data_IF_891278760342
#
_entry.id   IF_891278760342
#
_cell.length_a   1.000
_cell.length_b   1.000
_cell.length_c   1.000
_cell.angle_alpha   90.00
_cell.angle_beta   90.00
_cell.angle_gamma   90.00
#
_symmetry.space_group_name_H-M   'P 1'
#
loop_
_entity.id
_entity.type
_entity.pdbx_description
1 polymer ?
#
# COMPACT_ATOMS: atom_id res chain seq x y z
N UNK A 1 -3.37 -1.25 14.96
CA UNK A 1 -1.94 -2.21 13.79
C UNK A 1 -2.79 -1.05 12.52
N UNK A 2 -1.92 -0.38 11.60
CA UNK A 2 -1.76 0.11 10.25
C UNK A 2 -1.49 -0.69 9.69
N UNK A 3 -2.76 -1.54 9.22
CA UNK A 3 -2.88 -2.56 7.54
C UNK A 3 -2.66 -1.49 6.88
N UNK A 4 -1.06 -2.12 5.99
CA UNK A 4 -0.53 -1.34 5.04
C UNK A 4 -1.33 -2.09 3.58
N UNK A 5 -2.43 -1.32 2.98
CA UNK A 5 -2.80 -1.73 2.11
C UNK A 5 -2.36 -2.33 0.82
N UNK A 6 -0.81 -1.90 0.75
CA UNK A 6 -0.37 -2.12 -0.56
C UNK A 6 0.23 -3.88 -0.36
N UNK A 7 0.48 -3.73 0.92
CA UNK A 7 0.77 -5.51 1.32
C UNK A 7 -0.26 -6.57 0.66
N UNK A 8 -1.83 -5.83 0.28
CA UNK A 8 -2.13 -7.17 -0.26
C UNK A 8 -1.92 -7.23 -1.48
N UNK A 9 -2.18 -6.37 -1.99
CA UNK A 9 -1.33 -6.08 -4.26
C UNK A 9 0.23 -6.97 -4.09
N UNK A 10 0.75 -6.86 -3.09
CA UNK A 10 2.56 -7.42 -3.04
C UNK A 10 1.97 -9.07 -2.94
N UNK A 11 1.48 -9.35 -1.98
CA UNK A 11 0.85 -10.68 -1.41
C UNK A 11 0.34 -11.32 -2.31
N UNK A 12 -0.89 -10.70 -3.25
CA UNK A 12 -1.65 -10.95 -4.23
C UNK A 12 -0.48 -11.45 -5.73
N UNK A 13 0.50 -10.79 -5.53
CA UNK A 13 1.60 -10.76 -6.63
C UNK A 13 2.76 -11.82 -6.05
N UNK A 14 2.96 -11.90 -5.22
CA UNK A 14 3.64 -13.20 -4.48
C UNK A 14 2.78 -14.86 -5.05
N UNK A 15 1.68 -14.58 -4.87
CA UNK A 15 0.74 -15.92 -5.03
C UNK A 15 0.82 -16.00 -6.68
N UNK A 16 0.48 -14.80 -7.33
CA UNK A 16 0.38 -14.84 -8.84
C UNK A 16 1.94 -15.09 -9.04
N UNK A 17 2.80 -14.65 -8.87
CA UNK A 17 4.39 -15.20 -9.41
C UNK A 17 4.68 -17.11 -8.63
N UNK A 18 4.50 -17.24 -7.89
CA UNK A 18 4.14 -18.18 -7.30
C UNK A 18 3.92 -19.55 -8.31
N UNK A 19 2.51 -18.86 -8.25
CA UNK A 19 1.24 -19.87 -9.03
C UNK A 19 2.15 -19.93 -10.97
N UNK A 20 2.54 -18.91 -11.26
CA UNK A 20 3.48 -18.72 -12.55
C UNK A 20 4.98 -19.35 -13.03
N UNK A 21 5.13 -19.56 -11.72
CA UNK A 21 6.88 -20.29 -11.93
C UNK A 21 6.21 -21.98 -11.49
N UNK A 22 5.17 -22.09 -10.98
CA UNK A 22 4.47 -23.19 -11.11
C UNK A 22 3.97 -24.32 -12.81
N UNK A 23 3.60 -23.12 -13.03
CA UNK A 23 3.10 -23.09 -14.83
C UNK A 23 4.15 -23.27 -15.75
N UNK A 24 5.72 -22.52 -15.66
CA UNK A 24 6.57 -22.84 -16.09
C UNK A 24 7.22 -24.27 -15.72
N UNK A 25 7.30 -24.48 -14.48
CA UNK A 25 7.96 -25.89 -14.07
C UNK A 25 7.35 -27.15 -14.92
N UNK A 26 6.20 -26.71 -15.17
CA UNK A 26 4.64 -27.85 -16.16
C UNK A 26 5.16 -27.85 -17.45
N UNK A 27 5.53 -26.25 -18.00
CA UNK A 27 5.32 -26.73 -19.55
C UNK A 27 6.98 -27.30 -19.71
N UNK A 28 7.97 -26.71 -18.24
CA UNK A 28 9.11 -27.22 -18.82
C UNK A 28 8.97 -29.23 -18.99
N UNK A 29 8.17 -29.68 -18.05
CA UNK A 29 8.09 -31.12 -18.16
C UNK A 29 7.46 -31.53 -18.93
N UNK A 30 6.27 -31.10 -19.82
CA UNK A 30 5.99 -30.63 -20.72
C UNK A 30 6.80 -31.47 -21.84
N UNK A 31 7.58 -29.93 -22.15
CA UNK A 31 8.48 -29.87 -23.16
C UNK A 31 9.82 -31.05 -23.02
N UNK A 32 10.09 -31.75 -21.45
CA UNK A 32 10.48 -32.92 -21.19
C UNK A 32 10.49 -33.91 -21.82
N UNK A 33 9.21 -34.23 -21.55
CA UNK A 33 8.20 -35.41 -22.18
C UNK A 33 8.46 -35.29 -23.62
N UNK A 34 8.39 -34.03 -24.47
CA UNK A 34 7.82 -34.17 -26.02
C UNK A 34 9.53 -34.84 -26.33
N UNK A 35 10.79 -34.17 -25.73
CA UNK A 35 12.02 -34.49 -26.07
C UNK A 35 12.09 -36.10 -25.59
N UNK A 36 11.69 -36.58 -24.27
CA UNK A 36 12.01 -38.19 -24.25
C UNK A 36 11.56 -38.92 -25.49
N UNK A 37 10.40 -38.69 -25.64
CA UNK A 37 9.97 -39.26 -26.46
C UNK A 37 10.06 -39.05 -28.24
N UNK A 38 11.24 -37.88 -28.73
CA UNK A 38 11.39 -37.82 -29.73
C UNK A 38 13.00 -38.58 -29.75
N UNK A 39 13.67 -38.95 -28.63
CA UNK A 39 14.66 -39.70 -28.21
C UNK A 39 14.41 -41.26 -28.86
N UNK A 40 13.26 -41.69 -28.40
CA UNK A 40 12.45 -43.08 -28.36
C UNK A 40 11.70 -43.25 -30.20
N UNK A 41 12.00 -42.21 -30.94
CA UNK A 41 11.82 -41.92 -32.24
C UNK A 41 9.96 -42.37 -32.35
N UNK A 42 9.49 -42.23 -30.97
CA UNK A 42 8.16 -42.23 -30.79
C UNK A 42 7.09 -41.42 -31.81
N UNK A 43 7.74 -40.14 -31.31
CA UNK A 43 7.49 -38.94 -32.36
C UNK A 43 8.77 -38.67 -33.37
N UNK A 44 7.89 -38.58 -34.62
CA UNK A 44 8.74 -38.13 -35.71
C UNK A 44 9.15 -36.90 -36.35
N UNK A 45 10.00 -36.08 -35.34
CA UNK A 45 10.53 -34.74 -35.41
C UNK A 45 12.40 -34.61 -35.72
N UNK A 46 11.80 -34.24 -37.19
CA UNK A 46 13.41 -34.59 -37.85
C UNK A 46 14.06 -33.54 -37.56
N UNK A 47 14.69 -33.15 -36.29
CA UNK A 47 15.66 -31.96 -36.14
C UNK A 47 16.65 -32.34 -35.44
N UNK A 48 18.02 -32.21 -35.82
CA UNK A 48 19.21 -31.74 -34.74
C UNK A 48 18.61 -31.03 -34.14
N UNK A 49 18.43 -29.79 -34.63
CA UNK A 49 18.20 -28.38 -33.55
C UNK A 49 17.37 -28.56 -32.58
N UNK A 50 16.16 -29.40 -32.79
CA UNK A 50 15.03 -29.25 -32.21
C UNK A 50 15.71 -30.89 -30.09
N UNK A 51 17.04 -31.39 -30.83
CA UNK A 51 17.45 -32.00 -29.81
C UNK A 51 18.43 -31.40 -28.88
N UNK A 52 18.77 -30.08 -29.18
CA UNK A 52 19.87 -29.10 -28.60
C UNK A 52 18.62 -28.00 -28.33
N UNK A 53 18.06 -27.46 -28.39
CA UNK A 53 16.84 -26.17 -28.50
C UNK A 53 15.65 -26.73 -27.20
N UNK A 54 15.44 -27.87 -27.25
CA UNK A 54 14.57 -28.88 -26.18
C UNK A 54 15.38 -28.32 -24.70
N UNK A 55 16.48 -29.10 -24.46
CA UNK A 55 17.48 -28.86 -23.24
C UNK A 55 17.46 -27.49 -22.85
N UNK A 56 17.89 -26.74 -23.65
CA UNK A 56 18.40 -25.19 -23.51
C UNK A 56 17.01 -24.42 -23.11
N UNK A 57 15.49 -24.42 -23.69
CA UNK A 57 14.43 -24.39 -23.37
C UNK A 57 14.00 -24.49 -22.27
N UNK A 58 14.31 -25.28 -21.92
CA UNK A 58 13.64 -26.14 -20.35
C UNK A 58 14.75 -25.93 -19.04
N UNK A 59 16.02 -25.84 -18.97
CA UNK A 59 16.86 -24.71 -18.43
C UNK A 59 16.38 -23.59 -18.73
N UNK A 60 15.87 -22.63 -19.30
CA UNK A 60 15.65 -21.20 -19.41
C UNK A 60 14.18 -20.86 -18.52
N UNK A 61 13.06 -21.83 -18.76
CA UNK A 61 12.01 -22.13 -17.96
C UNK A 61 12.19 -22.69 -16.64
N UNK A 62 13.31 -23.15 -15.93
CA UNK A 62 13.54 -23.68 -14.93
C UNK A 62 14.20 -22.51 -14.06
N UNK A 63 15.32 -21.77 -14.62
CA UNK A 63 15.74 -20.63 -13.77
C UNK A 63 15.29 -19.70 -13.18
N UNK A 64 13.85 -19.20 -13.42
CA UNK A 64 13.17 -18.32 -12.29
C UNK A 64 13.13 -19.03 -10.99
N UNK A 65 12.52 -20.44 -11.20
CA UNK A 65 12.23 -21.51 -10.09
C UNK A 65 13.99 -21.18 -8.99
N UNK A 66 15.03 -21.87 -9.78
CA UNK A 66 16.28 -22.39 -9.27
C UNK A 66 16.83 -20.60 -8.55
N UNK A 67 16.07 -19.36 -9.28
CA UNK A 67 16.49 -18.05 -8.45
C UNK A 67 15.58 -17.57 -7.47
N UNK A 68 13.97 -18.08 -7.58
CA UNK A 68 13.92 -17.83 -6.28
C UNK A 68 13.83 -18.81 -5.36
N UNK A 69 14.27 -20.27 -5.20
CA UNK A 69 15.33 -20.67 -4.25
C UNK A 69 16.20 -20.71 -3.52
N UNK A 70 16.88 -19.70 -4.44
CA UNK A 70 18.10 -19.22 -4.39
C UNK A 70 18.44 -18.02 -3.24
N UNK A 71 17.39 -16.84 -3.85
CA UNK A 71 17.43 -15.80 -3.84
C UNK A 71 16.28 -15.18 -2.65
N UNK A 72 15.08 -16.42 -2.27
CA UNK A 72 14.13 -16.00 -1.40
C UNK A 72 13.06 -14.84 -2.57
N UNK A 73 13.43 -14.08 -3.59
CA UNK A 73 12.76 -13.38 -4.22
C UNK A 73 10.94 -13.24 -4.10
N UNK A 74 10.41 -14.61 -3.87
CA UNK A 74 8.99 -14.32 -3.41
C UNK A 74 8.48 -13.78 -2.23
N UNK A 75 9.63 -14.09 -0.99
CA UNK A 75 9.10 -13.53 0.18
C UNK A 75 9.55 -11.92 0.32
N UNK A 76 7.89 -10.86 0.50
CA UNK A 76 7.99 -9.73 0.42
C UNK A 76 9.12 -9.03 1.88
N UNK A 77 9.15 -9.85 2.28
CA UNK A 77 9.54 -9.01 4.07
C UNK A 77 10.85 -9.44 3.66
N UNK A 78 11.85 -10.03 2.76
CA UNK A 78 13.42 -10.13 2.83
C UNK A 78 13.76 -8.76 1.49
N UNK A 79 13.09 -8.69 0.31
CA UNK A 79 13.67 -7.89 -1.34
C UNK A 79 12.80 -7.08 -1.01
N UNK A 80 11.35 -6.97 -0.48
CA UNK A 80 10.62 -5.66 -0.65
C UNK A 80 10.12 -5.57 -2.20
N UNK A 81 9.14 -4.16 -2.43
CA UNK A 81 8.72 -4.33 -3.80
C UNK A 81 9.56 -4.40 -5.00
N UNK A 82 10.55 -4.36 -5.21
CA UNK A 82 11.89 -4.06 -6.13
C UNK A 82 11.83 -5.85 -6.58
N UNK A 83 12.29 -6.38 -5.68
CA UNK A 83 12.15 -8.47 -5.79
C UNK A 83 11.11 -8.58 -6.55
N UNK A 84 9.74 -8.67 -5.96
CA UNK A 84 8.75 -9.04 -6.73
C UNK A 84 8.47 -8.50 -7.97
N UNK A 85 9.63 -7.54 -8.39
CA UNK A 85 8.96 -7.09 -9.14
C UNK A 85 10.16 -7.52 -10.93
N UNK A 86 11.46 -7.76 -9.81
CA UNK A 86 12.44 -7.92 -10.68
C UNK A 86 11.93 -10.07 -10.81
N UNK A 87 11.21 -10.21 -10.45
CA UNK A 87 10.94 -12.01 -10.14
C UNK A 87 10.04 -12.01 -11.59
N UNK A 88 8.95 -11.40 -11.55
CA UNK A 88 7.90 -11.00 -12.63
C UNK A 88 8.49 -11.04 -13.54
N UNK A 89 9.21 -9.61 -13.65
CA UNK A 89 9.68 -9.57 -15.08
C UNK A 89 11.07 -10.65 -15.93
N UNK A 90 11.60 -11.69 -14.73
CA UNK A 90 12.57 -12.79 -14.88
C UNK A 90 11.31 -14.06 -15.31
N UNK A 91 10.18 -14.35 -14.96
CA UNK A 91 9.65 -14.99 -15.10
C UNK A 91 8.62 -15.13 -16.38
N UNK A 92 8.41 -13.66 -16.60
CA UNK A 92 7.62 -13.56 -18.35
C UNK A 92 9.01 -13.40 -19.61
N UNK A 93 10.01 -12.59 -18.95
CA UNK A 93 10.91 -13.02 -20.14
C UNK A 93 11.75 -14.15 -20.32
N UNK A 94 11.84 -15.46 -19.29
CA UNK A 94 12.00 -16.49 -19.14
C UNK A 94 11.25 -17.51 -20.51
N UNK A 95 9.72 -17.00 -19.72
CA UNK A 95 8.25 -17.94 -20.85
C UNK A 95 8.50 -17.39 -22.52
N UNK A 96 8.87 -16.04 -22.71
CA UNK A 96 8.49 -15.57 -23.52
C UNK A 96 10.01 -15.73 -24.76
N UNK A 97 11.51 -15.88 -24.32
CA UNK A 97 12.77 -16.61 -24.94
C UNK A 97 12.74 -18.43 -25.02
N UNK A 98 11.57 -18.79 -23.59
CA UNK A 98 11.86 -20.43 -24.30
C UNK A 98 10.83 -20.35 -24.95
N UNK A 99 9.70 -19.84 -25.41
CA UNK A 99 8.92 -20.10 -26.30
C UNK A 99 9.53 -19.65 -27.81
N UNK A 100 10.17 -18.19 -28.16
CA UNK A 100 10.73 -18.11 -29.03
C UNK A 100 11.88 -19.25 -29.87
N UNK A 101 12.52 -20.01 -28.95
CA UNK A 101 13.74 -20.76 -29.27
C UNK A 101 12.52 -22.18 -29.52
N UNK A 102 11.88 -22.48 -28.80
CA UNK A 102 10.87 -23.61 -29.63
C UNK A 102 9.95 -23.42 -30.94
N UNK A 103 9.44 -22.12 -30.74
CA UNK A 103 8.83 -21.53 -32.39
C UNK A 103 9.59 -21.76 -33.55
N UNK A 104 10.98 -21.55 -33.18
CA UNK A 104 12.04 -21.74 -34.26
C UNK A 104 12.27 -22.74 -34.84
N UNK A 105 11.99 -23.47 -33.95
CA UNK A 105 12.18 -25.50 -34.27
C UNK A 105 10.81 -25.83 -34.62
N UNK A 106 9.33 -25.70 -34.16
CA UNK A 106 8.24 -26.00 -34.57
C UNK A 106 7.56 -24.79 -35.13
N UNK A 107 7.73 -24.55 -36.37
CA UNK A 107 6.85 -23.39 -36.90
C UNK A 107 5.10 -24.24 -36.73
N UNK A 108 4.95 -25.01 -36.95
CA UNK A 108 3.27 -25.78 -37.09
C UNK A 108 2.41 -25.46 -35.72
N UNK A 109 3.17 -25.38 -34.77
CA UNK A 109 2.35 -24.81 -33.36
C UNK A 109 2.64 -23.47 -32.68
N UNK A 110 2.91 -22.75 -33.47
CA UNK A 110 3.41 -21.12 -33.22
C UNK A 110 2.49 -20.42 -32.33
N UNK A 111 1.34 -20.40 -33.26
CA UNK A 111 0.47 -19.54 -32.93
C UNK A 111 -0.28 -19.98 -31.17
N UNK A 112 -0.52 -21.39 -31.03
CA UNK A 112 -0.77 -22.14 -29.74
C UNK A 112 0.48 -21.81 -28.41
N UNK A 113 1.86 -21.71 -29.30
CA UNK A 113 2.49 -22.07 -27.98
C UNK A 113 2.34 -20.01 -27.70
N UNK A 114 2.94 -19.23 -28.59
CA UNK A 114 2.74 -17.77 -28.19
C UNK A 114 1.16 -17.08 -27.45
N UNK A 115 0.06 -18.12 -27.14
CA UNK A 115 -0.94 -17.84 -26.09
C UNK A 115 -0.10 -18.32 -24.74
N UNK A 116 0.76 -18.96 -24.56
CA UNK A 116 0.94 -19.40 -23.53
C UNK A 116 1.93 -18.24 -22.51
N UNK A 117 2.52 -17.48 -22.83
CA UNK A 117 3.07 -16.44 -22.20
C UNK A 117 2.17 -15.19 -21.73
N UNK A 118 1.33 -15.05 -22.97
CA UNK A 118 0.15 -14.31 -22.51
C UNK A 118 -0.60 -14.93 -21.87
N UNK A 119 -1.28 -15.43 -21.30
CA UNK A 119 -1.86 -16.86 -20.42
C UNK A 119 -1.43 -16.66 -19.43
N UNK A 120 -0.26 -16.91 -18.58
CA UNK A 120 0.60 -16.06 -17.57
C UNK A 120 0.99 -15.35 -17.51
N UNK A 121 0.52 -14.16 -18.12
CA UNK A 121 1.01 -12.52 -17.86
C UNK A 121 -0.96 -11.97 -17.46
N UNK A 122 -1.75 -12.83 -18.08
CA UNK A 122 -3.00 -12.80 -17.71
C UNK A 122 -3.34 -13.12 -15.87
N UNK A 123 -2.54 -13.86 -15.46
CA UNK A 123 -2.36 -14.14 -14.29
C UNK A 123 -1.78 -12.75 -12.83
N UNK A 124 -1.30 -12.47 -13.66
CA UNK A 124 -0.76 -10.57 -12.99
C UNK A 124 -1.84 -9.66 -12.86
N UNK A 125 -3.00 -10.01 -13.54
CA UNK A 125 -4.56 -9.28 -13.01
C UNK A 125 -4.12 -7.61 -13.94
N UNK A 126 -3.02 -7.47 -15.10
CA UNK A 126 -2.28 -6.15 -14.87
C UNK A 126 -2.75 -5.84 -16.47
N UNK A 127 -3.73 -4.69 -17.30
CA UNK A 127 -3.69 -4.41 -18.53
C UNK A 127 -2.47 -4.30 -19.20
N UNK A 128 -1.61 -3.67 -18.28
CA UNK A 128 -0.13 -3.24 -19.11
C UNK A 128 0.74 -4.53 -19.75
N UNK A 129 0.91 -5.02 -18.58
CA UNK A 129 2.18 -6.40 -18.64
C UNK A 129 1.22 -7.01 -19.31
N UNK A 130 -0.03 -7.70 -19.75
CA UNK A 130 -0.23 -8.48 -20.71
C UNK A 130 -0.87 -7.65 -21.80
N UNK A 131 -0.54 -6.67 -21.96
CA UNK A 131 -0.51 -6.05 -23.12
C UNK A 131 0.90 -6.21 -23.84
N UNK A 132 1.99 -5.39 -22.79
CA UNK A 132 3.18 -5.75 -23.35
C UNK A 132 4.13 -6.74 -23.65
N UNK A 133 3.39 -7.95 -22.76
CA UNK A 133 3.37 -9.33 -23.15
C UNK A 133 2.95 -9.88 -24.70
N UNK A 134 1.73 -9.53 -24.77
CA UNK A 134 1.11 -9.34 -26.11
C UNK A 134 1.83 -9.03 -27.42
N UNK A 135 2.25 -7.70 -27.17
CA UNK A 135 2.70 -7.30 -28.59
C UNK A 135 4.28 -7.54 -28.75
N UNK A 136 4.71 -7.83 -27.43
CA UNK A 136 6.14 -8.54 -27.60
C UNK A 136 6.25 -9.76 -27.91
N UNK A 137 5.20 -10.65 -27.66
CA UNK A 137 4.90 -12.09 -28.62
C UNK A 137 4.27 -12.16 -29.86
N UNK A 138 3.56 -11.04 -30.45
CA UNK A 138 4.03 -10.90 -32.11
C UNK A 138 4.68 -10.75 -32.42
N UNK A 139 5.53 -9.57 -32.13
CA UNK A 139 6.76 -9.72 -32.92
C UNK A 139 7.87 -10.82 -32.65
N UNK A 140 8.02 -11.15 -31.56
CA UNK A 140 8.71 -12.65 -31.19
C UNK A 140 8.27 -13.86 -32.63
N UNK A 141 6.59 -14.04 -32.77
CA UNK A 141 6.44 -14.82 -33.49
C UNK A 141 6.71 -14.82 -34.88
N UNK A 142 6.69 -13.44 -35.56
CA UNK A 142 7.37 -12.86 -36.87
C UNK A 142 8.55 -13.47 -36.86
N UNK A 143 9.17 -13.04 -35.94
CA UNK A 143 10.81 -12.96 -35.86
C UNK A 143 11.32 -14.11 -35.71
N UNK A 144 10.18 -15.19 -35.13
CA UNK A 144 10.53 -17.03 -35.01
C UNK A 144 10.63 -17.94 -36.37
N UNK A 145 9.52 -16.97 -37.01
CA UNK A 145 9.40 -17.32 -38.38
C UNK A 145 10.46 -17.15 -39.69
N UNK A 146 11.17 -16.14 -39.28
CA UNK A 146 12.32 -15.92 -39.83
C UNK A 146 13.18 -16.37 -39.76
N UNK A 147 13.49 -16.90 -38.21
CA UNK A 147 14.73 -18.10 -37.79
C UNK A 147 13.83 -18.91 -38.13
N UNK A 148 13.30 -19.71 -38.59
CA UNK A 148 13.14 -20.82 -38.88
C UNK A 148 13.26 -21.37 -40.58
N UNK A 149 12.99 -20.19 -41.29
CA UNK A 149 13.32 -20.08 -42.56
C UNK A 149 15.00 -20.58 -42.98
N UNK A 150 15.45 -19.37 -42.12
CA UNK A 150 17.22 -19.51 -41.98
C UNK A 150 17.65 -20.90 -41.84
N UNK A 151 17.09 -21.15 -40.53
CA UNK A 151 17.88 -22.89 -40.18
C UNK A 151 17.43 -23.86 -41.16
N UNK A 152 16.78 -23.77 -41.72
CA UNK A 152 16.18 -24.61 -42.84
C UNK A 152 15.48 -25.73 -41.87
N UNK A 153 14.41 -25.70 -40.79
CA UNK A 153 13.78 -26.34 -40.44
C UNK A 153 13.23 -27.46 -41.67
N UNK A 154 12.73 -28.54 -41.47
CA UNK A 154 12.29 -29.39 -43.03
C UNK A 154 11.24 -30.01 -42.28
N UNK A 155 10.17 -28.60 -41.94
CA UNK A 155 8.86 -28.59 -41.92
C UNK A 155 7.75 -29.11 -43.19
N UNK A 156 6.90 -30.09 -43.01
CA UNK A 156 6.22 -30.94 -43.72
C UNK A 156 5.76 -29.81 -44.61
N UNK A 157 5.18 -28.84 -44.24
CA UNK A 157 4.18 -27.72 -44.79
C UNK A 157 5.28 -26.68 -45.98
N UNK A 158 6.22 -26.65 -45.49
CA UNK A 158 7.66 -25.75 -45.64
C UNK A 158 8.06 -26.64 -46.85
N UNK A 159 8.14 -28.29 -46.84
CA UNK A 159 8.49 -28.85 -47.87
C UNK A 159 7.66 -29.61 -49.15
N UNK A 160 6.42 -29.36 -48.76
CA UNK A 160 5.53 -28.70 -49.72
C UNK A 160 5.52 -27.90 -50.58
N UNK A 161 6.28 -26.91 -50.06
CA UNK A 161 6.54 -25.92 -50.97
C UNK A 161 8.13 -25.75 -51.22
N UNK A 162 8.61 -25.75 -52.38
CA UNK A 162 9.72 -25.86 -53.18
C UNK A 162 10.44 -25.15 -52.23
N UNK A 163 10.61 -24.98 -51.19
CA UNK A 163 12.16 -23.97 -50.68
C UNK A 163 13.38 -24.55 -50.36
N UNK A 164 13.32 -25.77 -50.66
CA UNK A 164 14.04 -27.05 -50.14
C UNK A 164 15.67 -26.53 -51.21
N UNK A 165 15.28 -26.58 -52.88
CA UNK A 165 16.64 -25.86 -53.37
C UNK A 165 17.29 -25.37 -53.37
N UNK A 166 16.61 -24.01 -52.64
CA UNK A 166 17.87 -22.28 -52.67
C UNK A 166 17.12 -21.94 -53.74
N UNK A 167 16.29 -22.29 -54.96
CA UNK A 167 15.40 -21.71 -55.48
C UNK A 167 14.04 -20.28 -54.58
N UNK A 168 14.68 -19.07 -54.32
CA UNK A 168 13.63 -18.58 -53.83
C UNK A 168 12.81 -18.04 -54.75
N UNK A 169 11.84 -18.71 -55.41
CA UNK A 169 10.84 -18.14 -56.47
C UNK A 169 10.01 -17.35 -55.59
N UNK A 170 9.30 -15.70 -56.32
CA UNK A 170 8.38 -15.32 -55.27
C UNK A 170 6.98 -16.13 -55.16
N UNK A 171 6.30 -17.17 -55.77
CA UNK A 171 5.05 -18.19 -55.47
C UNK A 171 5.84 -18.74 -54.09
N UNK A 172 6.95 -18.79 -53.87
CA UNK A 172 7.16 -19.45 -52.77
C UNK A 172 7.01 -19.17 -51.19
N UNK A 173 7.45 -17.73 -51.88
CA UNK A 173 7.48 -16.43 -50.42
C UNK A 173 6.33 -16.25 -50.54
N UNK A 174 5.35 -16.05 -51.89
CA UNK A 174 3.86 -16.03 -51.24
C UNK A 174 2.96 -16.29 -50.27
N UNK A 175 3.01 -17.77 -50.62
CA UNK A 175 2.50 -19.07 -49.70
C UNK A 175 3.34 -18.67 -48.34
N UNK A 176 4.46 -18.69 -47.91
CA UNK A 176 4.86 -18.55 -47.15
C UNK A 176 4.19 -17.40 -46.22
N UNK A 177 4.30 -16.53 -46.84
CA UNK A 177 3.07 -15.05 -46.18
C UNK A 177 1.87 -15.31 -45.95
N UNK A 178 1.19 -16.28 -46.80
CA UNK A 178 -0.29 -16.75 -46.30
C UNK A 178 -0.33 -17.97 -45.19
N UNK A 179 0.29 -18.11 -45.03
CA UNK A 179 0.50 -19.21 -43.66
C UNK A 179 0.84 -18.54 -42.22
N UNK A 180 2.08 -17.71 -42.55
CA UNK A 180 2.02 -16.57 -41.41
C UNK A 180 1.12 -15.57 -41.13
N UNK A 181 0.39 -14.81 -41.83
CA UNK A 181 -0.96 -14.28 -42.12
C UNK A 181 -2.03 -15.20 -41.07
N UNK A 182 -2.45 -16.12 -41.92
CA UNK A 182 -3.55 -17.14 -41.16
C UNK A 182 -2.94 -17.06 -39.06
N UNK A 183 -1.91 -17.35 -39.02
CA UNK A 183 -1.02 -17.95 -37.69
C UNK A 183 -1.42 -16.36 -36.85
N UNK A 184 -0.87 -15.05 -37.47
CA UNK A 184 -1.02 -13.92 -36.83
C UNK A 184 -2.60 -13.51 -36.83
N UNK A 185 -3.17 -14.16 -37.53
CA UNK A 185 -4.90 -13.81 -37.01
C UNK A 185 -5.36 -14.30 -36.52
N UNK A 186 -5.76 -15.82 -35.93
CA UNK A 186 -5.55 -16.41 -35.08
C UNK A 186 -4.78 -15.87 -33.57
N UNK A 187 -3.78 -15.52 -33.87
CA UNK A 187 -3.28 -15.03 -32.24
C UNK A 187 -3.82 -13.57 -32.17
N UNK A 188 -4.22 -12.80 -32.85
CA UNK A 188 -4.34 -11.71 -33.20
C UNK A 188 -6.44 -11.53 -32.70
N UNK A 189 -6.89 -12.54 -32.58
CA UNK A 189 -8.16 -12.80 -32.62
C UNK A 189 -8.50 -13.73 -30.96
N UNK A 190 -7.20 -13.95 -29.98
CA UNK A 190 -7.26 -13.93 -28.89
C UNK A 190 -7.65 -12.84 -28.21
N UNK A 191 -6.50 -11.61 -28.60
CA UNK A 191 -5.91 -10.71 -27.85
C UNK A 191 -7.13 -10.00 -27.05
N UNK A 192 -8.64 -9.76 -27.68
CA UNK A 192 -9.90 -8.92 -26.76
C UNK A 192 -10.30 -10.35 -25.95
N UNK A 193 -9.68 -11.49 -25.96
CA UNK A 193 -10.63 -12.54 -25.01
C UNK A 193 -9.30 -12.21 -23.60
N UNK A 194 -8.23 -12.36 -23.91
CA UNK A 194 -7.14 -12.23 -22.73
C UNK A 194 -7.49 -10.42 -22.30
N UNK A 195 -7.76 -9.39 -22.72
CA UNK A 195 -8.10 -8.29 -22.52
C UNK A 195 -9.11 -8.10 -21.66
N UNK A 196 -10.50 -8.65 -22.13
CA UNK A 196 -11.78 -8.95 -21.48
C UNK A 196 -11.84 -9.40 -19.95
N UNK A 197 -10.82 -10.43 -20.30
CA UNK A 197 -10.39 -11.61 -18.88
C UNK A 197 -9.62 -10.56 -17.80
N UNK A 198 -8.55 -10.15 -17.95
CA UNK A 198 -7.80 -9.27 -17.34
C UNK A 198 -8.53 -7.96 -16.98
N UNK A 199 -9.64 -6.83 -17.82
CA UNK A 199 -10.38 -6.13 -17.20
C UNK A 199 -11.15 -6.36 -16.06
N UNK A 200 -11.74 -7.60 -16.24
CA UNK A 200 -12.99 -7.95 -15.12
C UNK A 200 -12.51 -8.36 -13.70
N UNK A 201 -10.91 -9.54 -13.80
CA UNK A 201 -10.13 -9.56 -12.69
C UNK A 201 -9.37 -8.66 -12.58
N UNK A 202 -9.08 -7.59 -12.93
CA UNK A 202 -8.26 -6.24 -12.29
C UNK A 202 -9.73 -5.46 -11.19
N UNK A 203 -10.64 -5.74 -12.28
CA UNK A 203 -11.86 -4.55 -11.35
C UNK A 203 -12.31 -5.07 -9.95
N UNK A 204 -12.21 -6.46 -10.07
CA UNK A 204 -13.09 -7.40 -8.89
C UNK A 204 -11.92 -7.30 -8.04
N UNK A 205 -10.41 -7.19 -8.18
CA UNK A 205 -9.46 -7.09 -7.20
C UNK A 205 -10.37 -5.61 -6.79
N UNK A 206 -9.98 -4.34 -7.36
CA UNK A 206 -9.88 -3.13 -6.74
C UNK A 206 -11.23 -3.13 -6.18
N UNK A 207 -12.48 -3.51 -6.36
CA UNK A 207 -13.20 -3.90 -5.64
C UNK A 207 -13.37 -4.77 -4.39
N UNK A 208 -12.78 -5.75 -4.05
CA UNK A 208 -12.74 -6.36 -2.79
C UNK A 208 -11.79 -5.22 -1.82
N UNK A 209 -10.53 -5.45 -2.71
CA UNK A 209 -9.56 -3.51 -1.68
C UNK A 209 -10.60 -3.00 -1.10
N UNK A 210 -11.75 -2.46 -1.59
CA UNK A 210 -12.49 -1.16 -0.70
C UNK A 210 -13.85 -1.95 -0.20
N UNK A 211 -14.27 -3.11 -0.69
CA UNK A 211 -14.79 -3.40 0.86
C UNK A 211 -13.76 -4.09 1.98
N UNK A 212 -12.67 -4.58 1.91
CA UNK A 212 -12.10 -4.54 3.08
C UNK A 212 -11.64 -3.17 3.95
N UNK A 213 -11.15 -2.45 3.02
CA UNK A 213 -11.17 -0.33 3.82
C UNK A 213 -11.78 -0.33 4.44
N UNK A 214 -13.78 -0.44 3.55
CA UNK A 214 -14.73 -0.08 4.03
C UNK A 214 -15.49 -1.00 5.73
N UNK A 215 -14.84 -2.48 5.46
CA UNK A 215 -14.93 -3.16 6.64
C UNK A 215 -13.65 -2.81 8.02
N UNK A 216 -12.76 -3.03 7.71
CA UNK A 216 -11.59 -2.35 8.82
C UNK A 216 -12.26 -0.50 8.98
N UNK A 217 -12.35 -0.36 8.54
CA UNK A 217 -13.02 0.85 9.25
C UNK A 217 -13.99 1.53 9.50
N UNK A 218 -15.25 1.17 9.40
CA UNK A 218 -16.79 0.53 9.69
C UNK A 218 -16.18 -0.43 11.39
N UNK A 219 -15.40 -1.69 11.79
CA UNK A 219 -14.52 -1.86 12.91
C UNK A 219 -14.15 -0.66 14.19
N UNK A 220 -13.16 -0.05 12.87
CA UNK A 220 -12.92 1.44 13.80
C UNK A 220 -13.47 2.37 14.31
N UNK A 221 -14.73 2.15 14.15
CA UNK A 221 -15.96 3.27 13.79
C UNK A 221 -17.04 2.72 15.35
N UNK A 222 -17.24 0.66 14.92
CA UNK A 222 -17.93 0.59 15.90
C UNK A 222 -17.17 0.48 17.56
N UNK A 223 -15.89 0.42 17.34
CA UNK A 223 -15.25 0.41 18.61
C UNK A 223 -15.38 1.70 18.97
N UNK A 224 -16.13 3.25 18.02
CA UNK A 224 -16.37 4.57 19.09
C UNK A 224 -17.67 4.50 19.24
N UNK A 225 -18.14 3.61 18.85
CA UNK A 225 -20.22 3.94 19.19
C UNK A 225 -20.51 3.73 20.69
N UNK A 226 -19.53 3.65 21.42
CA UNK A 226 -19.90 3.53 23.05
C UNK A 226 -19.90 4.86 23.39
N UNK A 227 -20.37 6.28 22.39
CA UNK A 227 -20.11 7.50 22.32
C UNK A 227 -21.39 7.89 22.54
N UNK A 228 -21.30 8.85 23.85
CA UNK A 228 -22.84 9.96 24.17
C UNK A 228 -23.06 10.52 22.81
N UNK A 229 -24.61 10.72 22.64
CA UNK A 229 -24.74 11.83 21.28
C UNK A 229 -24.47 13.11 21.74
N UNK A 230 -23.57 13.47 21.23
CA UNK A 230 -22.90 14.83 20.99
C UNK A 230 -22.26 15.72 19.96
N UNK A 231 -22.41 17.03 19.81
CA UNK A 231 -22.26 17.26 18.45
C UNK A 231 -20.33 17.46 18.36
N UNK A 232 -20.48 17.51 17.10
CA UNK A 232 -19.16 17.20 16.68
C UNK A 232 -17.58 18.07 17.16
N UNK A 233 -18.53 19.21 17.42
CA UNK A 233 -18.20 20.58 17.96
C UNK A 233 -17.69 20.59 19.19
N UNK A 234 -17.78 19.34 20.10
CA UNK A 234 -17.56 19.55 21.39
C UNK A 234 -16.01 19.43 22.00
N UNK A 235 -15.80 20.46 22.84
CA UNK A 235 -14.20 20.50 22.93
C UNK A 235 -13.44 19.11 23.75
N UNK A 236 -14.78 18.48 24.25
CA UNK A 236 -13.99 17.09 24.29
C UNK A 236 -13.07 16.52 23.51
N UNK A 237 -13.53 16.26 22.39
CA UNK A 237 -13.20 15.61 20.80
C UNK A 237 -11.25 16.12 21.02
N UNK A 238 -11.59 17.81 20.33
CA UNK A 238 -10.10 18.20 20.97
C UNK A 238 -9.41 18.08 22.41
N UNK A 239 -10.03 17.88 23.27
CA UNK A 239 -9.03 17.25 24.56
C UNK A 239 -8.29 15.86 24.31
N UNK A 240 -9.00 15.03 23.44
CA UNK A 240 -8.36 13.77 23.20
C UNK A 240 -6.52 14.20 23.00
N UNK A 241 -6.34 15.09 22.05
CA UNK A 241 -4.76 15.15 21.58
C UNK A 241 -4.07 15.31 23.21
N UNK A 242 -4.77 16.29 24.04
CA UNK A 242 -3.80 15.93 25.57
C UNK A 242 -3.97 14.80 26.17
N UNK A 243 -4.99 13.99 26.20
CA UNK A 243 -5.10 12.68 26.57
C UNK A 243 -4.05 11.91 25.64
N UNK A 244 -3.54 12.14 24.44
CA UNK A 244 -2.88 11.36 23.80
C UNK A 244 -0.94 11.94 24.15
N UNK A 245 -0.67 12.81 24.43
CA UNK A 245 0.36 13.54 25.10
C UNK A 245 0.82 13.06 26.29
N UNK A 246 -0.35 12.27 27.23
CA UNK A 246 -0.08 12.03 28.68
C UNK A 246 -0.42 12.77 29.58
N UNK A 247 -1.04 13.91 29.20
CA UNK A 247 -2.02 14.90 30.42
C UNK A 247 -3.25 13.93 30.52
N UNK A 248 -3.46 13.93 31.94
CA UNK A 248 -4.81 13.48 32.47
C UNK A 248 -5.96 14.43 32.50
N UNK A 249 -6.49 14.40 30.72
CA UNK A 249 -7.66 14.73 31.00
C UNK A 249 -8.87 15.22 32.14
N UNK A 250 -9.31 13.45 32.18
CA UNK A 250 -10.41 13.13 33.39
C UNK A 250 -10.11 13.59 34.55
N UNK A 251 -8.88 13.32 35.35
CA UNK A 251 -8.75 14.13 36.31
C UNK A 251 -8.64 15.61 36.57
N UNK A 252 -8.12 16.31 35.10
CA UNK A 252 -8.34 17.89 35.53
C UNK A 252 -9.41 18.01 35.27
N UNK A 253 -10.73 17.31 34.24
CA UNK A 253 -11.91 17.66 34.14
C UNK A 253 -12.71 17.93 35.87
N UNK A 254 -12.50 16.30 36.40
CA UNK A 254 -13.06 16.23 37.14
C UNK A 254 -12.60 16.98 38.65
N UNK A 255 -11.45 17.77 38.29
CA UNK A 255 -10.88 18.73 39.37
C UNK A 255 -11.53 20.86 38.96
N UNK A 256 -12.45 20.68 37.96
CA UNK A 256 -12.93 22.01 37.31
C UNK A 256 -14.65 21.50 37.54
N UNK A 257 -15.49 20.81 37.88
CA UNK A 257 -16.76 20.06 37.66
C UNK A 257 -16.71 20.19 36.62
N UNK A 258 -16.21 19.27 35.24
CA UNK A 258 -16.31 19.22 34.47
C UNK A 258 -17.20 19.93 33.64
N UNK A 259 -15.89 21.88 33.93
CA UNK A 259 -16.25 22.42 33.03
C UNK A 259 -15.28 22.69 31.91
N UNK A 260 -15.30 22.34 30.47
CA UNK A 260 -14.18 23.04 29.75
C UNK A 260 -13.55 24.13 29.49
N UNK A 261 -14.54 25.17 29.51
CA UNK A 261 -14.09 26.50 29.27
C UNK A 261 -13.83 27.01 30.67
N UNK A 262 -13.75 26.52 31.71
CA UNK A 262 -13.13 27.01 32.66
C UNK A 262 -11.75 25.95 32.85
N UNK A 263 -12.30 24.78 32.19
CA UNK A 263 -10.30 24.49 31.81
C UNK A 263 -9.36 25.15 30.58
N UNK A 264 -9.97 25.23 29.73
CA UNK A 264 -9.54 26.33 28.94
C UNK A 264 -8.78 27.65 29.15
N UNK A 265 -9.81 28.29 29.87
CA UNK A 265 -8.91 29.79 30.60
C UNK A 265 -7.84 28.96 31.58
N UNK A 266 -7.87 28.23 32.10
CA UNK A 266 -6.58 28.10 33.23
C UNK A 266 -5.35 27.75 32.18
N UNK A 267 -5.99 26.60 31.34
CA UNK A 267 -4.61 26.56 30.49
C UNK A 267 -3.73 27.82 29.42
N UNK A 268 -4.92 28.28 29.51
CA UNK A 268 -4.38 29.80 28.52
C UNK A 268 -3.11 30.68 29.63
N UNK A 269 -4.04 30.67 30.79
CA UNK A 269 -3.18 31.41 32.08
C UNK A 269 -2.09 31.47 32.24
N UNK A 270 -1.68 29.17 32.28
CA UNK A 270 -0.65 28.85 32.74
C UNK A 270 0.21 28.55 31.64
N UNK A 271 0.01 28.46 30.49
CA UNK A 271 0.47 28.79 29.18
C UNK A 271 1.56 30.43 29.02
N UNK A 272 0.48 31.48 29.41
CA UNK A 272 0.81 32.97 29.31
C UNK A 272 1.92 33.34 30.34
N UNK A 273 1.25 32.58 31.89
CA UNK A 273 2.59 32.92 32.81
C UNK A 273 3.70 32.18 32.78
N UNK A 274 4.43 31.28 31.79
CA UNK A 274 4.97 30.00 31.56
C UNK A 274 6.14 30.94 32.20
N UNK A 275 7.07 31.56 30.84
CA UNK A 275 8.03 32.11 30.40
C UNK A 275 8.32 33.18 31.84
N UNK A 276 7.80 34.26 32.02
CA UNK A 276 7.54 34.53 33.53
C UNK A 276 8.30 34.11 34.92
N UNK A 277 7.51 32.44 34.84
CA UNK A 277 7.46 32.22 36.35
C UNK A 277 8.85 31.41 36.05
N UNK A 278 9.38 30.58 34.73
CA UNK A 278 10.47 30.17 34.71
C UNK A 278 11.83 31.03 34.96
N UNK A 279 11.73 32.30 34.29
CA UNK A 279 12.43 33.13 34.75
C UNK A 279 12.99 33.73 36.27
N UNK A 280 11.66 33.80 36.89
CA UNK A 280 11.46 33.86 38.45
C UNK A 280 11.93 32.92 39.08
N UNK A 281 11.84 31.81 38.61
CA UNK A 281 12.85 30.21 39.48
C UNK A 281 13.81 30.31 39.17
N UNK A 282 14.07 30.37 38.42
CA UNK A 282 16.05 30.52 37.86
C UNK A 282 16.57 31.72 38.54
N UNK A 283 16.35 32.77 38.62
CA UNK A 283 16.51 33.56 39.80
C UNK A 283 16.25 33.14 40.88
N UNK A 284 15.53 32.49 41.53
CA UNK A 284 15.11 32.18 42.96
C UNK A 284 16.13 30.51 43.42
N UNK A 285 17.13 30.40 42.38
CA UNK A 285 18.06 29.35 42.27
C UNK A 285 19.29 29.61 43.06
N UNK A 286 19.04 30.29 44.45
CA UNK A 286 20.38 30.65 44.88
C UNK A 286 20.56 30.08 46.74
N UNK A 287 21.33 30.17 47.08
CA UNK A 287 21.32 30.13 48.60
C UNK A 287 20.88 30.50 49.54
N UNK A 288 20.48 31.71 49.43
CA UNK A 288 19.76 32.62 50.34
C UNK A 288 18.23 32.40 50.06
N UNK A 289 17.77 32.46 48.59
CA UNK A 289 16.80 33.08 48.21
C UNK A 289 15.64 31.59 48.30
N UNK A 290 16.41 30.18 48.62
CA UNK A 290 15.91 28.87 48.50
C UNK A 290 14.45 28.88 48.71
N UNK A 291 13.94 29.00 50.26
CA UNK A 291 13.00 28.87 50.48
C UNK A 291 11.51 30.00 49.67
N UNK A 292 12.09 30.78 49.26
CA UNK A 292 11.28 31.87 47.98
C UNK A 292 10.92 30.56 47.28
N UNK A 293 12.14 29.69 46.27
CA UNK A 293 12.02 29.13 44.92
C UNK A 293 11.19 27.81 45.53
N UNK A 294 11.58 27.37 46.61
CA UNK A 294 10.46 26.10 46.88
C UNK A 294 9.00 26.36 47.57
N UNK A 295 8.78 27.91 47.16
CA UNK A 295 7.39 28.52 47.64
C UNK A 295 6.74 28.41 46.09
N UNK A 296 7.76 28.82 45.16
CA UNK A 296 7.32 28.82 43.95
C UNK A 296 6.91 27.66 42.86
N UNK A 297 8.01 26.96 43.37
CA UNK A 297 7.74 25.73 43.03
C UNK A 297 6.57 24.50 43.65
N UNK A 298 6.13 25.02 44.46
CA UNK A 298 4.99 24.63 45.14
C UNK A 298 3.29 24.62 44.22
N UNK A 299 3.42 26.49 43.59
CA UNK A 299 2.59 26.72 43.06
C UNK A 299 2.52 26.16 41.63
N UNK A 300 3.79 26.06 41.30
CA UNK A 300 3.74 25.45 39.76
C UNK A 300 3.42 23.93 40.04
N UNK A 301 3.60 22.77 40.98
CA UNK A 301 3.11 21.92 41.26
C UNK A 301 1.78 21.57 41.40
N UNK A 302 0.87 22.81 41.93
CA UNK A 302 -0.34 22.92 42.54
C UNK A 302 -1.03 23.08 40.87
N UNK A 303 -0.96 23.85 39.73
CA UNK A 303 -0.97 24.34 38.77
C UNK A 303 -0.77 23.37 37.75
N UNK A 304 -0.07 22.77 37.78
CA UNK A 304 0.36 21.28 37.06
C UNK A 304 -0.42 19.85 37.52
N UNK A 305 -0.64 20.00 38.89
CA UNK A 305 -1.43 19.41 38.50
C UNK A 305 -2.82 19.13 38.48
N UNK A 306 -3.46 20.65 39.00
CA UNK A 306 -5.05 20.66 38.07
C UNK A 306 -5.28 20.75 36.64
N UNK A 307 -3.39 20.91 36.07
CA UNK A 307 -3.84 20.36 34.52
C UNK A 307 -4.11 19.02 34.13
N UNK A 308 -3.47 18.16 35.14
CA UNK A 308 -3.28 16.49 34.57
C UNK A 308 -2.27 16.45 34.01
N UNK A 309 -0.89 17.37 34.47
CA UNK A 309 0.14 17.24 34.04
C UNK A 309 1.24 16.20 34.82
N UNK A 310 0.97 15.09 35.17
CA UNK A 310 1.47 14.29 36.07
C UNK A 310 3.13 14.60 35.95
N UNK A 311 3.98 14.48 35.23
CA UNK A 311 5.09 14.30 35.30
C UNK A 311 5.68 15.44 35.57
N UNK A 312 5.32 16.92 35.30
CA UNK A 312 5.67 17.85 35.35
C UNK A 312 5.69 18.34 37.11
N UNK A 313 4.41 17.90 37.70
CA UNK A 313 3.89 17.47 39.15
C UNK A 313 4.80 16.86 40.10
N UNK A 314 5.22 15.57 39.19
CA UNK A 314 6.13 15.25 39.96
C UNK A 314 7.93 15.46 40.39
N UNK A 315 7.96 16.19 39.29
CA UNK A 315 9.69 16.96 39.16
C UNK A 315 8.95 18.21 40.04
N UNK A 316 8.16 18.99 39.72
CA UNK A 316 7.80 19.89 40.56
C UNK A 316 8.04 19.50 42.12
N UNK A 317 7.26 18.29 42.83
CA UNK A 317 7.42 17.73 44.07
C UNK A 317 8.79 17.79 44.60
N UNK A 318 9.09 17.24 43.67
CA UNK A 318 10.60 16.99 43.80
C UNK A 318 11.29 18.01 44.19
N UNK A 319 11.50 18.76 43.32
CA UNK A 319 12.46 20.68 43.36
C UNK A 319 11.74 20.82 44.78
N UNK A 320 10.50 20.75 45.03
CA UNK A 320 9.73 21.89 46.46
C UNK A 320 10.64 21.06 47.77
N UNK A 321 10.60 19.40 47.65
CA UNK A 321 11.03 19.20 48.82
C UNK A 321 12.48 19.26 49.28
N UNK A 322 13.25 19.48 48.02
CA UNK A 322 14.69 19.74 47.85
C UNK A 322 14.89 20.90 48.46
N UNK A 323 14.39 22.35 47.83
CA UNK A 323 14.66 23.44 48.25
C UNK A 323 14.21 23.83 49.97
N UNK A 324 13.49 22.70 50.48
CA UNK A 324 12.90 22.70 52.20
C UNK A 324 13.76 21.94 52.49
N UNK A 325 14.75 21.08 52.01
CA UNK A 325 15.96 20.06 52.81
C UNK A 325 17.31 21.04 52.38
N UNK A 326 17.67 22.20 52.15
CA UNK A 326 18.40 23.07 51.65
C UNK A 326 19.87 22.74 50.67
N UNK A 327 18.99 21.62 49.62
CA UNK A 327 20.01 20.82 48.84
C UNK A 327 19.98 21.52 47.57
N UNK A 328 20.90 22.38 47.62
CA UNK A 328 20.56 23.01 46.13
C UNK A 328 21.54 22.69 44.82
N UNK A 329 22.45 21.57 45.77
CA UNK A 329 23.53 21.44 44.17
C UNK A 329 22.78 20.01 43.89
N UNK A 330 22.04 19.37 44.14
CA UNK A 330 20.79 18.89 43.65
C UNK A 330 19.51 18.89 43.20
N UNK A 331 18.86 20.41 43.28
CA UNK A 331 18.14 21.21 42.42
C UNK A 331 18.79 22.31 41.39
N UNK A 332 20.21 22.64 41.37
CA UNK A 332 20.80 22.85 40.16
C UNK A 332 21.04 22.07 38.92
N UNK A 333 21.31 20.64 39.14
CA UNK A 333 21.83 19.66 38.52
C UNK A 333 20.39 18.57 38.03
N UNK A 334 19.36 19.30 38.45
CA UNK A 334 17.60 18.58 38.05
C UNK A 334 16.99 19.57 37.04
N UNK A 335 17.73 21.22 37.13
CA UNK A 335 17.02 22.41 36.96
C UNK A 335 16.55 21.84 35.21
N UNK A 336 17.31 21.12 34.08
CA UNK A 336 17.47 21.08 32.78
C UNK A 336 16.06 20.06 32.90
N UNK A 337 15.65 19.20 33.49
CA UNK A 337 14.99 18.22 33.55
C UNK A 337 13.27 18.93 33.68
N UNK A 338 13.35 19.76 34.52
CA UNK A 338 12.04 20.67 35.34
C UNK A 338 11.96 21.87 34.16
N UNK A 339 12.61 22.52 33.66
CA UNK A 339 12.49 23.36 32.79
C UNK A 339 12.11 22.77 31.19
N UNK A 340 12.91 21.17 30.80
CA UNK A 340 12.35 21.02 29.62
C UNK A 340 10.97 20.01 29.48
N UNK A 341 10.58 19.67 30.74
CA UNK A 341 8.92 18.81 30.93
C UNK A 341 8.26 20.03 31.12
N UNK A 342 8.41 21.39 31.25
CA UNK A 342 7.56 22.29 31.63
C UNK A 342 7.63 22.92 29.94
N UNK A 343 8.41 22.89 29.34
CA UNK A 343 8.31 23.52 27.96
C UNK A 343 7.58 22.75 26.91
N UNK A 344 7.93 21.14 27.43
CA UNK A 344 7.50 20.05 26.92
C UNK A 344 5.94 20.37 26.46
N UNK A 345 5.23 20.83 28.00
CA UNK A 345 3.88 20.38 28.72
C UNK A 345 3.27 22.38 27.94
N UNK A 346 4.12 23.09 27.63
CA UNK A 346 3.52 24.29 27.14
C UNK A 346 3.02 24.47 26.14
N UNK A 347 4.61 23.80 25.07
CA UNK A 347 4.01 23.17 23.58
C UNK A 347 3.22 22.61 23.05
N UNK A 348 2.85 21.18 23.84
CA UNK A 348 1.58 20.33 23.69
C UNK A 348 0.18 21.63 23.98
N UNK A 349 -0.03 22.40 24.99
CA UNK A 349 -1.13 23.39 25.28
C UNK A 349 -1.05 24.43 24.48
N UNK A 350 -0.25 25.20 23.56
CA UNK A 350 0.09 25.86 22.49
C UNK A 350 -0.48 25.17 21.75
N UNK A 351 -0.18 23.54 21.04
CA UNK A 351 -0.36 23.06 19.77
C UNK A 351 -2.32 22.81 19.90
N UNK A 352 -2.55 22.59 21.40
CA UNK A 352 -4.22 22.52 21.43
C UNK A 352 -4.52 23.98 21.75
N UNK A 353 -4.34 24.79 22.11
CA UNK A 353 -4.90 26.01 22.05
C UNK A 353 -4.97 26.77 20.46
N UNK A 354 -4.36 26.80 19.84
CA UNK A 354 -3.90 26.84 18.50
C UNK A 354 -4.58 25.78 17.90
N UNK A 355 -5.47 24.84 17.90
CA UNK A 355 -6.69 24.04 17.42
C UNK A 355 -7.80 24.24 17.89
N UNK A 356 -7.75 24.97 19.11
CA UNK A 356 -8.89 25.49 19.76
C UNK A 356 -9.02 27.41 18.85
N UNK A 357 -7.84 27.97 18.53
CA UNK A 357 -8.40 28.78 17.70
C UNK A 357 -8.44 28.78 16.10
N UNK A 358 -8.58 27.33 15.50
CA UNK A 358 -8.94 27.53 13.97
C UNK A 358 -10.25 27.85 13.89
N UNK A 359 -11.08 28.89 13.87
CA UNK A 359 -11.91 29.12 13.14
C UNK A 359 -12.08 28.38 12.25
N UNK A 360 -12.86 27.34 12.26
CA UNK A 360 -14.03 27.11 11.52
C UNK A 360 -14.68 25.95 12.23
N UNK A 361 -16.39 26.31 12.97
CA UNK A 361 -16.99 25.11 13.24
C UNK A 361 -17.24 23.97 11.91
N UNK A 362 -17.64 22.75 12.36
CA UNK A 362 -17.52 22.32 11.84
C UNK A 362 -19.19 22.35 11.08
N UNK A 363 -19.05 23.62 9.91
CA UNK A 363 -20.41 23.50 9.27
C UNK A 363 -20.51 23.59 7.60
N UNK A 364 -21.05 23.00 7.01
CA UNK A 364 -21.36 22.88 5.82
C UNK A 364 -20.92 24.38 5.30
N UNK A 365 -21.00 24.82 3.65
CA UNK A 365 -20.64 25.91 2.97
C UNK A 365 -22.11 26.66 3.73
N UNK A 366 -23.24 26.51 4.45
CA UNK A 366 -24.46 26.90 4.71
C UNK A 366 -24.93 26.90 5.98
N UNK A 367 -23.73 26.86 7.20
CA UNK A 367 -23.85 27.08 8.24
C UNK A 367 -24.69 25.70 9.39
N UNK A 368 -24.89 24.38 8.62
CA UNK A 368 -25.47 23.53 9.39
C UNK A 368 -24.84 22.72 10.31
N UNK A 369 -24.71 22.27 11.30
CA UNK A 369 -24.12 21.29 12.38
C UNK A 369 -24.64 20.28 12.33
N UNK A 370 -23.48 19.12 12.48
CA UNK A 370 -23.95 17.95 12.71
C UNK A 370 -23.72 16.90 13.38
N UNK A 371 -24.64 16.07 14.20
CA UNK A 371 -24.33 15.18 15.47
C UNK A 371 -23.42 14.01 15.01
N UNK A 372 -22.37 13.41 16.21
CA UNK A 372 -21.72 12.65 16.32
C UNK A 372 -22.61 11.45 15.77
N UNK A 373 -23.65 10.76 16.31
CA UNK A 373 -24.70 10.22 16.14
C UNK A 373 -24.89 10.12 14.47
N UNK A 374 -25.68 10.94 13.71
CA UNK A 374 -25.60 11.41 12.56
C UNK A 374 -24.68 10.79 11.90
N UNK A 375 -23.32 11.65 12.16
CA UNK A 375 -22.45 11.62 11.04
C UNK A 375 -21.47 10.55 11.62
N UNK A 376 -21.69 9.63 12.24
CA UNK A 376 -21.40 7.92 12.64
C UNK A 376 -22.21 6.95 11.42
N UNK A 377 -24.22 7.83 11.54
CA UNK A 377 -24.54 6.90 10.59
C UNK A 377 -24.87 7.25 9.45
N UNK A 378 -24.18 8.60 8.87
CA UNK A 378 -23.83 8.89 7.69
C UNK A 378 -22.78 7.94 7.14
N UNK A 379 -21.61 7.88 7.93
CA UNK A 379 -20.23 7.53 8.05
C UNK A 379 -20.72 5.55 7.51
N UNK A 380 -21.52 5.08 8.35
CA UNK A 380 -21.83 4.01 8.08
C UNK A 380 -22.91 3.98 7.06
N UNK A 381 -23.38 4.41 6.34
CA UNK A 381 -24.18 4.57 5.49
C UNK A 381 -23.15 4.44 4.11
N UNK A 382 -21.99 5.28 4.16
CA UNK A 382 -21.19 5.20 3.14
C UNK A 382 -20.07 3.91 3.21
N UNK A 383 -19.83 3.39 4.23
CA UNK A 383 -19.30 1.66 4.20
C UNK A 383 -20.32 0.93 3.46
N UNK A 384 -21.49 0.87 4.32
CA UNK A 384 -22.46 0.28 3.33
C UNK A 384 -23.16 0.14 1.54
N UNK A 385 -22.54 1.62 1.27
CA UNK A 385 -22.58 1.43 -0.02
C UNK A 385 -21.29 1.17 -0.76
N UNK A 386 -20.70 0.90 0.06
CA UNK A 386 -19.05 0.48 -0.50
C UNK A 386 -19.33 -1.03 -0.71
N UNK A 387 -19.57 -1.53 0.62
CA UNK A 387 -19.99 -3.31 0.92
C UNK A 387 -20.77 -3.09 -0.32
N UNK A 388 -22.23 -2.70 -0.84
CA UNK A 388 -23.04 -2.69 -1.68
C UNK A 388 -22.68 -2.41 -3.39
N UNK A 389 -21.57 -1.77 -3.39
CA UNK A 389 -20.36 -1.23 -4.90
C UNK A 389 -21.04 -0.42 -5.34
N UNK A 390 -21.75 0.47 -4.63
CA UNK A 390 -22.25 2.09 -5.28
C UNK A 390 -21.19 2.91 -5.10
N UNK A 391 -20.03 3.14 -5.67
CA UNK A 391 -19.09 3.79 -5.19
C UNK A 391 -19.17 5.51 -5.43
N UNK A 392 -20.34 5.93 -6.91
CA UNK A 392 -20.96 7.34 -6.60
C UNK A 392 -21.92 7.70 -5.29
N UNK A 393 -22.68 6.94 -5.01
CA UNK A 393 -23.24 7.03 -3.43
C UNK A 393 -22.48 7.07 -2.29
N UNK A 394 -20.82 6.10 -2.10
CA UNK A 394 -20.22 6.36 -1.40
C UNK A 394 -19.48 7.68 -1.01
N UNK A 395 -19.08 7.73 -2.50
CA UNK A 395 -17.91 9.38 -2.73
C UNK A 395 -18.84 10.63 -2.44
N UNK A 396 -19.72 10.63 -2.99
CA UNK A 396 -21.12 11.62 -2.40
C UNK A 396 -21.06 11.54 -1.09
N UNK A 397 -21.53 10.57 -0.33
CA UNK A 397 -21.60 11.03 1.47
C UNK A 397 -20.29 11.13 2.29
N UNK A 398 -19.18 10.52 1.65
CA UNK A 398 -17.84 10.43 2.18
C UNK A 398 -17.11 12.13 1.99
N UNK A 399 -17.47 12.98 1.07
CA UNK A 399 -17.41 13.93 0.55
C UNK A 399 -17.98 15.11 1.04
N UNK A 400 -19.81 14.72 1.55
CA UNK A 400 -19.78 15.64 2.49
C UNK A 400 -19.25 15.08 3.65
N UNK A 401 -19.41 14.42 4.74
CA UNK A 401 -18.62 14.10 5.58
C UNK A 401 -16.92 14.71 5.83
N UNK A 402 -16.43 14.72 4.65
CA UNK A 402 -15.23 15.50 4.84
C UNK A 402 -15.12 17.07 4.61
N UNK A 403 -16.66 17.57 4.72
CA UNK A 403 -16.74 18.78 5.67
C UNK A 403 -16.64 19.46 6.60
N UNK A 404 -17.10 18.44 7.13
CA UNK A 404 -17.18 18.27 8.37
C UNK A 404 -15.57 18.00 9.35
N UNK A 405 -14.59 18.62 9.44
CA UNK A 405 -13.22 18.67 9.55
C UNK A 405 -13.47 18.10 11.60
N UNK A 406 -13.41 16.40 11.73
CA UNK A 406 -13.21 16.22 13.13
C UNK A 406 -11.95 16.00 13.52
N UNK A 407 -10.98 15.48 13.04
CA UNK A 407 -9.65 15.04 13.24
C UNK A 407 -8.80 14.97 12.48
N UNK A 408 -7.63 15.29 12.45
CA UNK A 408 -6.77 15.79 11.56
C UNK A 408 -6.40 13.95 10.79
N UNK A 409 -6.26 13.14 11.84
CA UNK A 409 -6.04 11.52 11.34
C UNK A 409 -7.13 10.79 10.65
N UNK A 410 -8.27 11.49 11.56
CA UNK A 410 -9.80 10.88 10.40
C UNK A 410 -10.04 11.38 9.33
N UNK A 411 -9.78 12.65 9.20
CA UNK A 411 -9.16 13.40 7.79
C UNK A 411 -8.37 12.95 6.74
N UNK A 412 -7.47 12.67 7.12
CA UNK A 412 -6.26 11.92 6.33
C UNK A 412 -6.76 10.51 6.09
N UNK A 413 -7.28 9.95 6.64
CA UNK A 413 -7.91 8.66 6.63
C UNK A 413 -9.07 8.61 5.20
N UNK A 414 -9.94 9.38 5.65
CA UNK A 414 -11.38 9.69 4.49
C UNK A 414 -10.87 10.39 3.34
N UNK A 415 -10.12 11.05 3.32
CA UNK A 415 -8.97 11.66 2.07
C UNK A 415 -8.25 10.22 1.54
N UNK A 416 -7.78 9.31 2.01
CA UNK A 416 -7.04 8.47 1.64
C UNK A 416 -8.79 7.60 0.96
N UNK A 417 -9.21 7.29 1.27
CA UNK A 417 -10.74 6.40 1.02
C UNK A 417 -11.31 6.77 -0.34
N UNK A 418 -11.79 7.93 -0.21
CA UNK A 418 -12.22 9.22 -1.36
C UNK A 418 -10.79 8.64 -2.41
N UNK A 419 -9.52 9.09 -2.23
CA UNK A 419 -8.80 8.90 -3.44
C UNK A 419 -8.72 7.52 -4.07
N UNK A 420 -9.13 6.90 -3.13
CA UNK A 420 -8.73 5.18 -3.69
C UNK A 420 -10.61 4.86 -4.45
N UNK A 421 -11.44 5.31 -3.89
CA UNK A 421 -12.72 5.33 -4.79
C UNK A 421 -12.47 5.84 -6.15
N UNK A 422 -11.98 7.00 -6.22
CA UNK A 422 -11.37 8.04 -7.46
C UNK A 422 -10.96 6.80 -8.17
N UNK A 423 -9.66 6.62 -8.06
CA UNK A 423 -9.20 5.62 -8.83
C UNK A 423 -9.88 4.35 -9.06
N UNK A 424 -10.80 3.70 -8.49
CA UNK A 424 -12.03 2.50 -8.92
C UNK A 424 -12.99 3.13 -10.10
N UNK A 425 -12.94 4.22 -9.93
CA UNK A 425 -13.99 4.86 -11.15
C UNK A 425 -13.40 5.09 -12.40
N UNK A 426 -12.08 6.12 -12.15
CA UNK A 426 -11.41 5.86 -13.41
C UNK A 426 -10.41 4.74 -14.27
N UNK A 427 -10.53 3.76 -13.64
CA UNK A 427 -10.43 2.82 -14.46
C UNK A 427 -10.78 1.47 -14.92
#
# INVERSE_FOLDING_TARGET
MQYNYNHIFFENRQISNTSAIRWSCFTAMVIGIAWIFTLFHIISVPALAFQIIAPVSIFILLLPAVVNHLMHLSDILLVGSKGINLLTGLILGCNLTAVFLLSSTLSHYASIIWLLPTLIACQYYSKRITSHIFWGGLAGMILSFYASIYLGSKDMNLSALSIVSGDFTAASIGKALVYLISELLIYCAAYPLFMNITKRTELLMKKQKLSMLAYQAKQTLDHLEELPDTYITDCRIKMRYLAKNGVDVDTALQNMDGNVDKYNDFLLTFVGESHRKEDELFTLMDSDTLLQYGAKVHALRVKSNALGLRNLTDTAFFHEIEAYAGNLEVIQNNWEKLSFEWDEACDVFTDYIQSLGLKDHATDGQGNQITFKKWGEQLHEAFDALETYDPDKARSILNELLQYQIDADITQNLQNIVANIDEVLKA
#
